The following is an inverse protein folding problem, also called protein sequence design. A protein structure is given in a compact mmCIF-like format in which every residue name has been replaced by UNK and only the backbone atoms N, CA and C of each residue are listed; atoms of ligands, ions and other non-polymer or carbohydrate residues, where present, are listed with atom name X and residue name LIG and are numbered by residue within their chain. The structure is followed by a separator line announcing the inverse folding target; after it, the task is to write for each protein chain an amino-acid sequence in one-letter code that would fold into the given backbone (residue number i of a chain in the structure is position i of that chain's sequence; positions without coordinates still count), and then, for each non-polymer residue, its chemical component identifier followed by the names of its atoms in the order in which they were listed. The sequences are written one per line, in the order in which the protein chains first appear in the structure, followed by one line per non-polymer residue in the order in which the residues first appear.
data_IF_991145294869
#
_entry.id   IF_991145294869
#
_cell.length_a   1.000
_cell.length_b   1.000
_cell.length_c   1.000
_cell.angle_alpha   90.00
_cell.angle_beta   90.00
_cell.angle_gamma   90.00
#
_symmetry.space_group_name_H-M   'P 1'
#
loop_
_entity.id
_entity.type
_entity.pdbx_description
1 polymer ?
#
# COMPACT_ATOMS: atom_id res chain seq x y z
N UNK A 1 14.32 1.56 -5.64
CA UNK A 1 15.19 0.71 -4.65
C UNK A 1 14.39 0.57 -3.24
N UNK A 2 13.74 -0.77 -3.55
CA UNK A 2 13.75 -1.21 -1.85
C UNK A 2 14.74 -0.78 -0.85
N UNK A 3 14.19 -0.22 0.14
CA UNK A 3 15.32 0.14 1.51
C UNK A 3 15.77 -1.19 1.66
N UNK A 4 16.97 -1.33 1.05
CA UNK A 4 17.01 -2.72 1.70
C UNK A 4 17.04 -2.21 3.21
N UNK A 5 17.02 -3.11 4.07
CA UNK A 5 17.02 -2.96 5.54
C UNK A 5 18.29 -2.19 5.94
N UNK A 6 18.69 -1.32 6.10
CA UNK A 6 19.68 -0.53 6.75
C UNK A 6 19.90 -1.54 7.58
N UNK A 7 20.83 -2.42 8.14
CA UNK A 7 21.21 -3.30 9.05
C UNK A 7 22.13 -1.86 9.37
N UNK A 8 21.83 -0.57 10.53
CA UNK A 8 22.70 0.39 11.14
C UNK A 8 23.38 -0.37 11.91
N UNK A 9 24.72 -0.77 11.58
CA UNK A 9 25.80 -1.88 12.92
C UNK A 9 26.46 -0.43 12.73
N UNK A 10 26.80 -0.64 13.79
CA UNK A 10 28.27 0.15 14.32
C UNK A 10 28.89 0.88 13.35
N UNK A 11 29.62 0.37 12.18
CA UNK A 11 29.86 0.64 11.32
C UNK A 11 29.39 1.67 10.26
N UNK A 12 28.45 1.25 10.19
CA UNK A 12 27.03 2.67 9.79
C UNK A 12 26.87 3.70 10.13
N UNK A 13 27.15 3.75 11.81
CA UNK A 13 27.29 4.93 12.43
C UNK A 13 28.66 5.26 12.35
N UNK A 14 29.68 4.84 12.49
CA UNK A 14 31.29 5.96 12.16
C UNK A 14 31.05 5.99 10.90
N UNK A 15 30.60 5.80 9.40
CA UNK A 15 30.68 6.08 8.88
C UNK A 15 29.82 7.54 8.52
N UNK A 16 28.66 7.62 9.08
CA UNK A 16 28.03 8.93 9.12
C UNK A 16 28.68 10.19 9.79
N UNK A 17 29.27 9.47 11.16
CA UNK A 17 30.17 10.62 11.84
C UNK A 17 30.95 11.03 10.91
N UNK A 18 32.13 9.97 10.07
CA UNK A 18 33.15 10.77 9.74
C UNK A 18 32.36 11.56 8.43
N UNK A 19 31.69 11.03 7.78
CA UNK A 19 31.05 12.24 7.18
C UNK A 19 30.56 13.54 7.18
N UNK A 20 29.81 13.90 8.86
CA UNK A 20 29.51 14.58 9.40
C UNK A 20 30.40 15.41 9.72
N UNK A 21 32.02 14.62 10.15
CA UNK A 21 32.88 15.68 10.46
C UNK A 21 33.48 16.16 9.56
N UNK A 22 33.21 16.12 8.51
CA UNK A 22 33.72 17.15 7.08
C UNK A 22 32.52 18.15 6.61
N UNK A 23 31.71 18.32 7.67
CA UNK A 23 30.61 19.51 7.36
C UNK A 23 30.82 20.64 8.65
N UNK A 24 30.75 21.68 8.31
CA UNK A 24 30.84 22.31 8.70
C UNK A 24 29.78 23.17 10.16
N UNK A 25 28.77 22.71 9.47
CA UNK A 25 27.20 22.68 9.89
C UNK A 25 27.04 21.49 11.29
N UNK A 26 26.68 22.22 12.57
CA UNK A 26 26.49 21.29 13.35
C UNK A 26 24.74 20.92 13.78
N UNK A 27 23.79 21.33 12.38
CA UNK A 27 22.55 21.43 12.11
C UNK A 27 22.48 20.33 11.41
N UNK A 28 21.95 19.10 11.75
CA UNK A 28 21.97 17.77 10.84
C UNK A 28 20.28 17.49 10.23
N UNK A 29 19.53 17.71 9.09
CA UNK A 29 18.36 16.98 8.87
C UNK A 29 18.12 15.88 9.04
N UNK A 30 17.07 15.03 9.32
CA UNK A 30 17.28 13.60 8.95
C UNK A 30 15.32 13.50 8.28
N UNK A 31 14.94 12.56 7.47
CA UNK A 31 13.89 11.99 6.89
C UNK A 31 13.73 10.70 6.90
N UNK A 32 12.46 10.07 7.50
CA UNK A 32 11.65 8.88 7.83
C UNK A 32 12.84 8.60 9.38
N UNK A 33 12.58 6.87 9.85
CA UNK A 33 12.29 6.50 10.89
C UNK A 33 14.21 6.60 11.39
N UNK A 34 15.01 6.94 12.06
CA UNK A 34 16.08 6.60 12.96
C UNK A 34 16.18 5.95 14.09
N UNK A 35 16.53 4.64 14.26
CA UNK A 35 16.67 4.18 15.74
C UNK A 35 17.78 5.41 17.04
N UNK A 36 17.14 4.90 18.07
CA UNK A 36 17.68 5.66 19.33
C UNK A 36 18.88 5.79 19.22
N UNK A 37 19.72 4.50 19.56
CA UNK A 37 21.10 4.44 19.45
C UNK A 37 21.54 5.39 18.62
N UNK A 38 21.42 5.59 16.98
CA UNK A 38 21.79 6.61 16.37
C UNK A 38 21.70 8.15 16.34
N UNK A 39 20.82 8.42 16.97
CA UNK A 39 20.25 9.58 17.57
C UNK A 39 21.05 10.05 18.75
N UNK A 40 21.24 9.16 19.50
CA UNK A 40 22.12 9.08 21.12
C UNK A 40 23.36 9.49 20.48
N UNK A 41 24.33 9.01 19.67
CA UNK A 41 25.22 8.66 19.17
C UNK A 41 25.75 10.60 18.19
N UNK A 42 24.82 10.75 17.24
CA UNK A 42 25.37 12.02 16.93
C UNK A 42 24.76 12.86 17.98
N UNK A 43 23.64 12.93 19.02
CA UNK A 43 23.74 14.12 19.53
C UNK A 43 24.72 14.18 20.64
N UNK A 44 25.69 12.91 20.90
CA UNK A 44 26.68 13.15 21.72
C UNK A 44 27.59 13.60 20.93
N UNK A 45 27.83 13.43 20.02
CA UNK A 45 29.38 14.04 18.94
C UNK A 45 28.84 15.43 18.52
N UNK A 46 27.57 16.35 19.48
CA UNK A 46 27.97 17.68 19.61
C UNK A 46 27.09 17.88 18.15
N UNK A 47 26.51 17.29 17.41
CA UNK A 47 25.25 17.59 16.50
C UNK A 47 23.95 17.80 16.74
N UNK A 48 23.01 18.50 16.29
CA UNK A 48 21.50 19.22 16.94
C UNK A 48 21.02 18.35 15.47
N UNK A 49 19.55 17.61 15.71
CA UNK A 49 19.10 16.73 15.05
C UNK A 49 17.58 17.61 14.46
N UNK A 50 17.02 17.85 13.45
CA UNK A 50 16.02 18.13 13.09
C UNK A 50 15.36 17.19 12.21
N UNK A 51 14.18 17.28 12.88
CA UNK A 51 13.59 16.21 11.20
C UNK A 51 12.94 17.06 10.11
N UNK A 52 12.95 16.98 9.23
CA UNK A 52 12.59 16.81 7.98
C UNK A 52 11.26 16.43 7.40
N UNK A 53 10.72 15.29 8.07
CA UNK A 53 9.77 14.97 7.42
C UNK A 53 8.56 15.61 6.92
N UNK A 54 7.81 16.40 7.56
CA UNK A 54 6.86 17.33 6.83
C UNK A 54 7.28 18.07 5.59
N UNK A 55 8.09 18.80 5.74
CA UNK A 55 8.96 19.60 4.60
C UNK A 55 9.20 18.29 3.36
N UNK A 56 9.30 17.35 3.81
CA UNK A 56 9.64 16.15 2.62
C UNK A 56 8.58 15.62 1.84
N UNK A 57 7.23 15.50 2.84
CA UNK A 57 5.87 15.26 2.47
C UNK A 57 5.36 16.19 2.05
N UNK A 58 5.62 17.65 2.19
CA UNK A 58 5.14 18.52 1.32
C UNK A 58 5.71 18.66 -0.61
N UNK A 59 6.83 18.32 -0.50
CA UNK A 59 8.17 18.30 -1.13
C UNK A 59 7.40 17.61 -2.59
N UNK A 60 7.11 16.00 -1.37
CA UNK A 60 6.77 14.65 -2.70
C UNK A 60 4.80 14.98 -2.99
N UNK A 61 4.16 16.17 -3.09
CA UNK A 61 2.56 16.36 -2.94
C UNK A 61 2.60 16.40 -4.40
N UNK A 62 3.40 17.41 -4.94
CA UNK A 62 3.75 17.36 -6.28
C UNK A 62 4.36 15.96 -7.19
N UNK A 63 3.72 15.29 -8.13
CA UNK A 63 4.53 14.66 -8.57
C UNK A 63 4.87 15.14 -10.41
N UNK A 64 5.96 14.46 -10.04
CA UNK A 64 6.58 14.94 -11.81
C UNK A 64 5.86 14.17 -13.49
N UNK A 65 5.74 13.91 -14.00
CA UNK A 65 5.49 13.10 -15.04
C UNK A 65 5.70 11.88 -15.00
N UNK A 66 7.36 11.39 -15.05
CA UNK A 66 7.64 10.90 -14.31
C UNK A 66 7.61 9.55 -13.28
N UNK A 67 7.01 10.22 -11.86
CA UNK A 67 6.69 9.62 -10.95
C UNK A 67 5.17 9.29 -11.38
N UNK A 68 4.29 10.28 -12.14
CA UNK A 68 3.04 9.94 -12.29
C UNK A 68 2.82 8.37 -13.83
N UNK A 69 4.36 8.19 -14.27
CA UNK A 69 4.27 7.48 -15.31
C UNK A 69 4.20 5.83 -14.17
N UNK A 70 5.56 5.68 -13.35
CA UNK A 70 5.32 4.76 -12.23
C UNK A 70 4.15 4.55 -11.63
N UNK A 71 3.62 5.69 -11.09
CA UNK A 71 1.87 5.29 -10.38
C UNK A 71 1.16 4.24 -11.41
N UNK A 72 1.07 5.18 -12.72
CA UNK A 72 0.14 4.15 -13.56
C UNK A 72 0.67 2.65 -13.73
N UNK A 73 1.66 1.76 -13.73
CA UNK A 73 2.56 0.96 -13.74
C UNK A 73 2.10 0.27 -12.27
N UNK A 74 1.99 1.04 -10.98
CA UNK A 74 1.72 0.32 -9.89
C UNK A 74 0.27 0.21 -10.07
N UNK A 75 -0.64 0.97 -10.33
CA UNK A 75 -1.92 1.12 -10.33
C UNK A 75 -2.33 -0.63 -12.04
N UNK A 76 -1.91 -0.49 -12.97
CA UNK A 76 -1.93 -1.11 -13.82
C UNK A 76 -1.18 -3.06 -13.30
N UNK A 77 -0.36 -2.76 -12.03
CA UNK A 77 0.19 -4.37 -11.26
C UNK A 77 -1.22 -5.01 -10.31
N UNK A 78 -1.65 -3.89 -10.01
CA UNK A 78 -2.90 -4.02 -8.97
C UNK A 78 -4.12 -4.50 -9.57
N UNK A 79 -4.83 -4.18 -10.71
CA UNK A 79 -5.33 -4.28 -11.91
C UNK A 79 -4.70 -5.51 -12.59
N UNK A 80 -3.89 -6.05 -12.33
CA UNK A 80 -3.53 -7.82 -13.27
C UNK A 80 -3.51 -8.60 -12.17
N UNK A 81 -3.42 -8.37 -11.07
CA UNK A 81 -3.30 -9.19 -9.53
C UNK A 81 -5.09 -9.52 -9.20
N UNK A 82 -6.02 -8.27 -9.34
CA UNK A 82 -7.38 -8.34 -9.14
C UNK A 82 -7.94 -9.83 -10.85
N UNK A 83 -7.28 -9.04 -11.67
CA UNK A 83 -7.75 -10.28 -13.02
C UNK A 83 -7.38 -11.81 -12.81
N UNK A 84 -5.74 -11.35 -12.36
CA UNK A 84 -5.34 -13.36 -12.41
C UNK A 84 -6.17 -14.34 -11.47
N UNK A 85 -6.44 -13.27 -10.03
CA UNK A 85 -7.37 -13.94 -8.93
C UNK A 85 -8.45 -14.31 -9.48
N UNK A 86 -8.93 -13.59 -10.21
CA UNK A 86 -10.75 -13.94 -10.96
C UNK A 86 -10.38 -15.09 -11.63
N UNK A 87 -9.57 -14.83 -12.44
CA UNK A 87 -9.92 -16.22 -13.55
C UNK A 87 -9.46 -17.47 -13.30
N UNK A 88 -8.23 -17.06 -12.26
CA UNK A 88 -7.46 -18.58 -11.49
C UNK A 88 -8.25 -19.22 -9.98
N UNK A 89 -8.74 -18.14 -9.62
CA UNK A 89 -9.22 -18.81 -8.04
C UNK A 89 -10.18 -19.83 -8.38
N UNK A 90 -9.57 -20.98 -7.58
CA UNK A 90 -10.73 -22.54 -7.74
C UNK A 90 -11.14 -22.63 -6.32
N UNK A 91 -12.22 -23.58 -5.74
CA UNK A 91 -12.68 -23.95 -4.77
C UNK A 91 -10.97 -24.74 -3.54
N UNK A 92 -11.00 -24.96 -2.85
CA UNK A 92 -9.65 -25.58 -2.18
C UNK A 92 -8.35 -24.91 -2.16
N UNK A 93 -8.46 -24.14 -2.80
CA UNK A 93 -7.25 -23.15 -2.79
C UNK A 93 -7.17 -22.33 -1.44
N UNK A 94 -6.05 -21.77 -1.37
CA UNK A 94 -6.08 -21.00 0.16
C UNK A 94 -5.80 -19.22 0.03
N UNK A 95 -6.02 -18.79 0.91
CA UNK A 95 -5.42 -17.54 1.39
C UNK A 95 -3.97 -16.63 0.98
N UNK A 96 -3.28 -18.01 0.83
CA UNK A 96 -2.03 -18.10 0.47
C UNK A 96 -1.74 -18.10 -0.98
N UNK A 97 -2.50 -18.87 -1.63
CA UNK A 97 -3.06 -19.08 -2.89
C UNK A 97 -3.05 -17.61 -3.87
N UNK A 98 -3.75 -16.91 -2.99
CA UNK A 98 -4.73 -15.94 -3.39
C UNK A 98 -3.21 -14.93 -3.56
N UNK A 99 -2.68 -14.78 -2.42
CA UNK A 99 -1.02 -14.01 -2.52
C UNK A 99 -0.03 -14.18 -3.83
N UNK A 100 -0.25 -15.92 -3.95
CA UNK A 100 0.99 -16.24 -5.04
C UNK A 100 0.59 -15.39 -6.35
N UNK A 101 -0.99 -16.10 -6.57
CA UNK A 101 -1.87 -15.65 -7.57
C UNK A 101 -1.49 -13.69 -8.19
N UNK A 102 -1.55 -13.10 -7.11
CA UNK A 102 -1.30 -11.39 -7.58
C UNK A 102 0.23 -11.58 -7.38
N UNK A 103 1.11 -11.97 -6.49
CA UNK A 103 2.35 -11.62 -6.86
C UNK A 103 3.20 -12.15 -8.53
N UNK A 104 2.52 -13.36 -8.86
CA UNK A 104 3.14 -13.83 -10.15
C UNK A 104 2.85 -13.22 -10.48
N UNK A 105 1.56 -12.40 -11.31
CA UNK A 105 1.05 -11.29 -11.84
C UNK A 105 2.25 -10.17 -12.57
N UNK A 106 2.89 -9.86 -11.50
CA UNK A 106 3.54 -8.18 -11.62
C UNK A 106 4.77 -8.98 -11.60
N UNK A 107 5.58 -9.83 -10.83
CA UNK A 107 7.00 -10.00 -10.90
C UNK A 107 7.66 -10.40 -11.94
N UNK A 108 7.35 -10.74 -12.91
CA UNK A 108 7.98 -10.70 -14.21
C UNK A 108 8.03 -9.51 -15.01
N UNK A 109 7.14 -8.71 -14.43
CA UNK A 109 6.93 -7.22 -15.38
C UNK A 109 7.85 -6.93 -14.36
N UNK A 110 8.78 -6.46 -13.21
CA UNK A 110 9.41 -6.03 -12.27
C UNK A 110 8.68 -5.01 -11.35
N UNK A 111 7.67 -6.14 -11.05
CA UNK A 111 6.59 -5.08 -10.22
C UNK A 111 6.93 -5.51 -8.60
N UNK A 112 6.62 -4.65 -7.42
CA UNK A 112 7.27 -4.96 -6.38
C UNK A 112 5.49 -5.15 -5.64
N UNK A 113 5.70 -5.98 -4.33
CA UNK A 113 4.32 -6.26 -4.16
C UNK A 113 4.65 -4.95 -2.69
N UNK A 114 3.25 -3.90 -2.50
CA UNK A 114 3.31 -3.05 -1.39
C UNK A 114 2.21 -3.33 -0.31
N UNK A 115 1.32 -3.60 -0.49
CA UNK A 115 0.29 -4.47 0.01
C UNK A 115 -0.67 -5.60 -0.87
N UNK A 116 -1.30 -6.71 0.23
CA UNK A 116 -1.76 -7.84 -0.37
C UNK A 116 -2.39 -8.53 0.87
N UNK A 117 -3.52 -7.59 1.52
CA UNK A 117 -4.21 -7.91 1.63
C UNK A 117 -5.61 -9.01 1.64
N UNK A 118 -5.91 -10.01 2.70
CA UNK A 118 -7.11 -10.98 2.21
C UNK A 118 -8.07 -11.06 3.58
N UNK A 119 -8.91 -11.65 2.37
CA UNK A 119 -10.05 -12.10 4.38
C UNK A 119 -10.89 -13.12 2.72
N UNK A 120 -11.51 -14.19 3.26
CA UNK A 120 -12.14 -15.28 2.78
C UNK A 120 -13.21 -15.23 4.05
N UNK A 121 -14.32 -14.93 3.63
CA UNK A 121 -15.03 -15.21 4.64
C UNK A 121 -16.71 -15.72 4.16
N UNK A 122 -17.61 -16.59 4.85
CA UNK A 122 -19.04 -17.06 4.67
C UNK A 122 -19.70 -15.86 3.96
N UNK A 123 -20.19 -15.88 2.92
CA UNK A 123 -20.81 -14.74 2.52
C UNK A 123 -22.19 -14.77 3.30
N UNK A 124 -22.71 -15.86 3.67
CA UNK A 124 -23.82 -15.97 4.28
C UNK A 124 -24.35 -15.39 5.90
N UNK A 125 -22.58 -16.08 6.31
CA UNK A 125 -22.20 -15.60 8.06
C UNK A 125 -20.79 -15.26 8.09
N UNK A 126 -20.70 -13.77 7.48
CA UNK A 126 -18.89 -13.50 7.62
C UNK A 126 -18.51 -13.32 8.92
N UNK A 127 -17.54 -14.04 8.67
CA UNK A 127 -16.86 -13.86 10.46
C UNK A 127 -15.99 -12.66 10.59
N UNK A 128 -15.83 -12.02 9.26
CA UNK A 128 -14.90 -10.70 9.10
C UNK A 128 -15.18 -10.26 7.68
N UNK A 129 -15.02 -8.99 7.48
CA UNK A 129 -15.07 -7.92 6.23
C UNK A 129 -13.36 -7.31 6.31
N UNK A 130 -13.02 -6.88 7.18
CA UNK A 130 -11.61 -6.39 6.62
C UNK A 130 -10.18 -7.22 6.58
N UNK A 131 -9.75 -7.25 4.99
CA UNK A 131 -8.79 -8.15 4.80
C UNK A 131 -7.64 -7.69 5.64
N UNK A 132 -7.31 -8.94 6.00
CA UNK A 132 -6.47 -9.70 7.13
C UNK A 132 -4.66 -9.12 6.58
N UNK A 133 -4.11 -8.59 7.19
CA UNK A 133 -2.46 -8.21 6.53
C UNK A 133 -1.09 -9.72 6.36
N UNK A 134 -2.11 -10.22 7.29
CA UNK A 134 -1.35 -11.77 6.97
C UNK A 134 -2.31 -12.55 6.30
N UNK A 135 -2.17 -13.19 4.95
CA UNK A 135 -3.02 -14.33 5.06
C UNK A 135 -2.36 -15.83 5.67
N UNK A 136 -3.90 -16.56 5.51
CA UNK A 136 -4.23 -17.92 6.08
C UNK A 136 -4.48 -19.00 5.52
N UNK A 137 -3.85 -20.17 6.30
CA UNK A 137 -4.39 -21.39 5.62
C UNK A 137 -5.99 -21.42 5.38
N UNK A 138 -6.75 -21.19 5.44
CA UNK A 138 -8.22 -20.78 5.13
C UNK A 138 -8.19 -21.50 3.88
N UNK A 139 -8.91 -22.89 3.82
CA UNK A 139 -9.38 -23.49 2.16
C UNK A 139 -10.70 -22.41 1.57
N UNK A 140 -10.27 -22.14 0.85
CA UNK A 140 -11.43 -21.30 -0.09
C UNK A 140 -13.03 -22.23 -0.41
N UNK A 141 -14.08 -21.95 0.11
CA UNK A 141 -15.48 -22.78 -0.63
C UNK A 141 -15.92 -21.68 -1.39
N UNK A 142 -16.93 -23.07 -2.32
CA UNK A 142 -18.18 -22.63 -3.26
C UNK A 142 -18.95 -20.81 -2.63
N UNK A 143 -18.89 -20.70 -1.20
CA UNK A 143 -19.89 -19.72 -0.60
C UNK A 143 -19.06 -19.02 -0.08
N UNK A 144 -17.90 -18.98 -0.65
CA UNK A 144 -17.26 -17.41 0.21
C UNK A 144 -17.39 -16.44 -0.44
N UNK A 145 -17.29 -15.19 0.61
CA UNK A 145 -16.72 -14.22 -0.12
C UNK A 145 -15.67 -13.75 0.26
N UNK A 146 -14.97 -13.23 -0.93
CA UNK A 146 -13.52 -12.72 -1.09
C UNK A 146 -13.43 -11.27 -0.74
N UNK A 147 -12.78 -10.36 0.31
CA UNK A 147 -12.50 -8.92 0.27
C UNK A 147 -10.96 -8.65 0.01
N UNK A 148 -10.71 -8.36 -0.95
CA UNK A 148 -9.14 -8.60 -1.35
C UNK A 148 -8.70 -6.55 -1.18
N UNK A 149 -7.77 -6.26 -0.93
CA UNK A 149 -6.72 -4.88 -0.29
C UNK A 149 -5.49 -5.15 -1.13
N UNK A 150 -5.06 -4.98 -2.54
CA UNK A 150 -3.79 -5.07 -3.21
C UNK A 150 -3.45 -3.83 -3.58
N UNK A 151 -2.08 -3.33 -3.34
CA UNK A 151 -0.85 -2.19 -4.06
C UNK A 151 0.22 -3.19 -4.64
N UNK A 152 0.25 -3.29 -6.07
CA UNK A 152 1.53 -3.54 -6.75
C UNK A 152 2.17 -2.08 -6.73
N UNK A 153 3.48 -2.26 -7.48
CA UNK A 153 4.37 -0.99 -7.29
C UNK A 153 5.36 -1.14 -8.25
N UNK A 154 5.69 0.18 -8.54
CA UNK A 154 7.07 0.46 -9.38
C UNK A 154 7.62 1.34 -8.81
N UNK A 155 8.66 0.79 -8.51
CA UNK A 155 10.23 1.97 -8.04
C UNK A 155 9.66 2.80 -6.72
N UNK A 156 8.83 1.84 -5.75
CA UNK A 156 8.18 2.14 -4.55
C UNK A 156 6.82 3.45 -4.72
N UNK A 157 6.30 3.31 -6.26
CA UNK A 157 5.14 4.14 -6.39
C UNK A 157 4.22 2.93 -6.44
N UNK A 158 3.04 2.89 -5.38
CA UNK A 158 2.29 1.95 -5.69
C UNK A 158 0.62 2.33 -6.09
N UNK A 159 -0.34 1.60 -6.67
CA UNK A 159 -1.48 2.27 -7.06
C UNK A 159 -2.44 0.90 -6.06
N UNK A 160 -3.20 1.24 -4.91
CA UNK A 160 -4.00 0.40 -4.38
C UNK A 160 -5.47 0.17 -5.05
N UNK A 161 -5.94 -0.98 -5.06
CA UNK A 161 -7.62 -1.31 -5.14
C UNK A 161 -8.00 -1.92 -3.98
N UNK A 162 -9.51 -2.19 -3.88
CA UNK A 162 -10.08 -2.68 -3.15
C UNK A 162 -11.20 -3.42 -3.54
N UNK A 163 -11.26 -4.46 -3.64
CA UNK A 163 -12.62 -5.63 -4.44
C UNK A 163 -13.24 -6.30 -3.12
N UNK A 164 -14.30 -6.72 -3.51
CA UNK A 164 -15.05 -7.74 -3.31
C UNK A 164 -15.33 -9.05 -4.38
N UNK A 165 -15.55 -10.07 -4.25
CA UNK A 165 -15.71 -11.50 -5.14
C UNK A 165 -16.15 -11.84 -4.89
N UNK A 166 -17.33 -12.57 -5.31
CA UNK A 166 -18.20 -14.02 -5.03
C UNK A 166 -17.34 -15.16 -5.61
N UNK A 167 -17.33 -15.75 -4.67
CA UNK A 167 -16.97 -16.92 -5.52
C UNK A 167 -17.97 -18.28 -6.05
N UNK A 168 -17.65 -18.13 -7.40
CA UNK A 168 -18.51 -18.41 -8.92
C UNK A 168 -20.46 -19.10 -7.79
N UNK A 169 -20.76 -17.65 -7.36
CA UNK A 169 -21.97 -18.04 -6.81
C UNK A 169 -22.24 -15.88 -7.47
N UNK A 170 -23.98 -16.09 -7.51
CA UNK A 170 -24.00 -14.74 -7.83
C UNK A 170 -23.82 -14.23 -6.15
N UNK A 171 -23.83 -12.49 -5.96
CA UNK A 171 -23.56 -12.18 -4.76
C UNK A 171 -25.07 -11.96 -3.60
N UNK A 172 -24.79 -12.15 -2.62
CA UNK A 172 -25.72 -11.91 -1.76
C UNK A 172 -26.58 -10.48 -1.99
N UNK A 173 -27.34 -10.42 -1.82
CA UNK A 173 -27.97 -9.14 -1.89
C UNK A 173 -27.41 -7.87 -0.98
N UNK A 174 -27.21 -8.36 0.04
CA UNK A 174 -26.99 -6.62 0.40
C UNK A 174 -25.27 -6.97 0.51
N UNK A 175 -24.80 -8.05 -0.37
CA UNK A 175 -23.38 -7.32 -1.27
C UNK A 175 -23.05 -6.38 -2.21
N UNK A 176 -24.70 -7.02 -2.68
CA UNK A 176 -24.81 -6.16 -3.91
C UNK A 176 -24.96 -4.33 -3.33
N UNK A 177 -25.90 -4.63 -2.22
CA UNK A 177 -26.68 -3.06 -2.20
C UNK A 177 -25.38 -2.20 -1.42
N UNK A 178 -24.38 -2.66 -0.53
CA UNK A 178 -23.08 -2.29 -0.01
C UNK A 178 -22.13 -1.82 -1.72
N UNK A 179 -22.07 -2.87 -2.17
CA UNK A 179 -21.18 -2.47 -3.70
C UNK A 179 -22.07 -1.22 -4.39
N UNK A 180 -22.95 -1.46 -4.36
CA UNK A 180 -23.89 0.02 -5.02
C UNK A 180 -23.75 0.87 -4.76
N UNK A 181 -23.70 1.51 -3.31
CA UNK A 181 -23.24 2.86 -2.41
C UNK A 181 -21.72 3.02 -2.59
N UNK A 182 -21.27 2.19 -1.89
CA UNK A 182 -19.36 2.40 -2.58
C UNK A 182 -18.91 2.59 -3.91
N UNK A 183 -19.47 1.83 -4.90
CA UNK A 183 -19.22 2.53 -6.67
C UNK A 183 -20.01 4.16 -6.67
N UNK A 184 -21.20 4.18 -6.17
CA UNK A 184 -21.57 6.21 -6.09
C UNK A 184 -20.57 6.76 -5.75
N UNK A 185 -20.68 6.39 -4.33
CA UNK A 185 -19.40 7.54 -3.66
C UNK A 185 -18.35 7.59 -4.26
N UNK A 186 -18.12 6.81 -5.24
CA UNK A 186 -16.43 6.62 -5.71
C UNK A 186 -16.71 7.30 -6.93
N UNK A 187 -18.01 7.22 -7.40
CA UNK A 187 -17.98 7.98 -9.00
C UNK A 187 -18.19 9.10 -8.59
N UNK A 188 -19.19 9.44 -7.49
CA UNK A 188 -19.72 11.10 -6.95
C UNK A 188 -18.02 11.51 -6.52
N UNK A 189 -17.38 11.42 -6.43
CA UNK A 189 -15.85 11.89 -5.63
C UNK A 189 -15.45 11.83 -7.07
N UNK A 190 -14.96 10.86 -7.51
CA UNK A 190 -14.45 11.07 -9.17
C UNK A 190 -15.21 12.28 -9.97
N UNK A 191 -15.82 12.46 -9.90
CA UNK A 191 -16.62 13.55 -11.04
C UNK A 191 -16.06 15.18 -10.55
N UNK A 192 -16.23 15.15 -9.36
CA UNK A 192 -15.83 16.30 -8.50
C UNK A 192 -14.18 16.84 -8.22
N UNK A 193 -13.00 15.49 -8.23
CA UNK A 193 -11.89 15.94 -7.96
C UNK A 193 -10.80 16.47 -8.83
N UNK A 194 -10.34 17.64 -8.57
CA UNK A 194 -9.61 18.44 -9.41
C UNK A 194 -8.96 19.15 -8.29
N UNK A 195 -8.09 19.98 -9.18
CA UNK A 195 -7.14 20.68 -8.95
C UNK A 195 -8.03 22.32 -7.84
N UNK A 196 -7.37 21.98 -6.67
CA UNK A 196 -8.62 23.47 -6.24
C UNK A 196 -9.67 22.73 -5.15
N UNK A 197 -9.89 21.71 -5.19
CA UNK A 197 -11.05 21.04 -4.53
C UNK A 197 -10.60 20.70 -2.99
N UNK A 198 -11.85 21.36 -1.85
CA UNK A 198 -11.85 20.88 -0.70
C UNK A 198 -11.90 19.83 -0.43
N UNK A 199 -11.90 19.24 0.88
CA UNK A 199 -12.26 18.62 1.83
C UNK A 199 -13.70 18.51 1.96
N UNK A 200 -14.32 19.63 2.11
CA UNK A 200 -15.49 19.50 2.41
C UNK A 200 -16.23 19.35 1.47
N UNK A 201 -15.81 19.47 -0.36
CA UNK A 201 -16.14 19.36 -1.18
C UNK A 201 -16.39 17.53 -1.68
N UNK A 202 -15.33 16.96 -1.23
CA UNK A 202 -14.72 15.49 -1.36
C UNK A 202 -16.01 14.86 0.12
N UNK A 203 -16.29 15.04 1.23
CA UNK A 203 -16.99 14.83 1.74
C UNK A 203 -18.43 14.99 1.58
N UNK A 204 -19.26 16.31 1.10
CA UNK A 204 -20.14 16.15 0.88
C UNK A 204 -20.78 15.58 -0.43
N UNK A 205 -19.84 14.80 -1.40
CA UNK A 205 -19.87 13.83 -2.82
C UNK A 205 -19.77 12.30 -2.29
N UNK A 206 -19.13 12.30 -1.09
CA UNK A 206 -18.98 10.84 -0.93
C UNK A 206 -20.19 10.67 0.15
N UNK A 207 -21.68 11.39 0.45
CA UNK A 207 -22.50 11.53 1.04
C UNK A 207 -23.98 11.05 0.23
#
# INVERSE_FOLDING_TARGET
YGASVSWAGPETLQTILSYLSKIKSQRVGFIGKIGLGMITAITQAGYILASLDSWYEYVRLLKSEAEIQCLRLGAYFSDLAVKSIHDEIQPEMTEHDLVSLAENSWLRLGGQAHIRYFISTNRDEPDGMVPRQNATGRVISKNDLIVMEISGAFRGYAGQVLRSMSMRAEPANWVSEFHEVADNALKSIASILRSGCTMKEILDAAS
#
